data_IF_624785463322
#
_entry.id   IF_624785463322
#
_cell.length_a   1.000
_cell.length_b   1.000
_cell.length_c   1.000
_cell.angle_alpha   90.00
_cell.angle_beta   90.00
_cell.angle_gamma   90.00
#
_symmetry.space_group_name_H-M   'P 1'
#
loop_
_entity.id
_entity.type
_entity.pdbx_description
1 polymer ?
#
# COMPACT_ATOMS: atom_id res chain seq x y z
N UNK A 1 10.56 4.22 -7.04
CA UNK A 1 9.62 4.83 -6.71
C UNK A 1 8.20 3.95 -6.58
N UNK A 2 7.85 4.06 -5.44
CA UNK A 2 6.46 3.82 -5.31
C UNK A 2 5.30 4.44 -5.57
N UNK A 3 4.24 4.24 -6.39
CA UNK A 3 2.63 4.77 -6.47
C UNK A 3 1.91 4.33 -5.95
N UNK A 4 1.54 4.63 -4.67
CA UNK A 4 -0.11 4.17 -4.34
C UNK A 4 -1.51 5.07 -4.14
N UNK A 5 -1.14 6.03 -4.97
CA UNK A 5 -2.55 7.17 -5.15
C UNK A 5 -3.33 6.37 -6.49
N UNK A 6 -2.52 5.72 -7.52
CA UNK A 6 -3.42 5.75 -8.90
C UNK A 6 -4.14 6.91 -9.38
N UNK A 7 -3.08 8.04 -9.05
CA UNK A 7 -3.55 9.15 -10.07
C UNK A 7 -2.25 9.54 -11.00
N UNK A 8 -3.36 9.44 -12.43
CA UNK A 8 -2.37 9.68 -13.53
C UNK A 8 -1.54 10.68 -13.42
N UNK A 9 -1.84 11.55 -13.18
CA UNK A 9 -0.98 13.27 -13.29
C UNK A 9 0.16 12.75 -12.08
N UNK A 10 -0.03 11.80 -10.69
CA UNK A 10 1.41 12.03 -9.97
C UNK A 10 2.02 11.08 -11.04
N UNK A 11 1.21 9.61 -11.34
CA UNK A 11 2.08 8.68 -11.81
C UNK A 11 2.83 9.36 -13.52
N UNK A 12 2.31 10.24 -13.97
CA UNK A 12 3.07 10.70 -14.87
C UNK A 12 4.52 12.07 -14.35
N UNK A 13 3.95 12.50 -13.27
CA UNK A 13 5.21 13.40 -12.40
C UNK A 13 6.20 12.55 -12.24
N UNK A 14 6.05 11.04 -11.74
CA UNK A 14 6.83 10.12 -11.09
C UNK A 14 7.92 9.81 -12.00
N UNK A 15 7.34 9.49 -12.98
CA UNK A 15 7.42 8.66 -14.38
C UNK A 15 8.95 9.85 -14.82
N UNK A 16 8.95 10.91 -14.70
CA UNK A 16 9.67 11.93 -15.49
C UNK A 16 10.60 12.48 -14.84
N UNK A 17 10.60 12.53 -13.11
CA UNK A 17 11.44 12.70 -12.39
C UNK A 17 12.39 10.77 -11.99
N UNK A 18 12.38 9.88 -12.63
CA UNK A 18 13.22 8.55 -12.11
C UNK A 18 14.39 9.58 -13.05
N UNK A 19 15.67 8.94 -12.57
CA UNK A 19 16.63 8.93 -12.95
C UNK A 19 16.72 7.78 -14.16
N UNK A 20 17.73 7.65 -15.05
CA UNK A 20 18.13 6.14 -15.88
C UNK A 20 18.05 4.91 -15.23
N UNK A 21 18.15 4.01 -15.65
CA UNK A 21 17.80 3.01 -15.26
C UNK A 21 17.04 2.63 -14.02
N UNK A 22 16.34 3.93 -13.38
CA UNK A 22 14.89 3.34 -12.26
C UNK A 22 13.72 2.97 -12.59
N UNK A 23 12.78 2.64 -11.49
CA UNK A 23 11.91 1.75 -11.38
C UNK A 23 10.62 2.65 -10.82
N UNK A 24 9.57 2.48 -12.02
CA UNK A 24 8.35 2.76 -10.85
C UNK A 24 7.54 1.96 -10.59
N UNK A 25 6.68 1.46 -9.30
CA UNK A 25 6.19 0.38 -9.11
C UNK A 25 4.82 0.89 -8.42
N UNK A 26 3.96 0.48 -9.34
CA UNK A 26 2.33 1.06 -8.96
C UNK A 26 1.52 -0.14 -8.15
N UNK A 27 1.11 0.20 -7.43
CA UNK A 27 0.03 -0.92 -6.43
C UNK A 27 -1.25 -0.98 -6.49
N UNK A 28 -1.94 0.48 -6.98
CA UNK A 28 -2.72 0.28 -7.09
C UNK A 28 -3.79 -0.30 -8.59
N UNK A 29 -3.05 -1.27 -8.90
CA UNK A 29 -3.51 -1.60 -10.03
C UNK A 29 -3.81 -1.09 -11.31
N UNK A 30 -3.44 -1.38 -12.71
CA UNK A 30 -4.12 -0.65 -14.06
C UNK A 30 -3.17 0.00 -14.91
N UNK A 31 -1.98 -0.86 -14.84
CA UNK A 31 -0.84 -0.31 -15.79
C UNK A 31 -0.18 -1.68 -16.79
N UNK A 32 -0.24 -1.27 -17.96
CA UNK A 32 0.58 -2.16 -19.05
C UNK A 32 2.30 -1.78 -18.76
N UNK A 33 2.77 -2.72 -18.48
CA UNK A 33 4.55 -2.67 -18.77
C UNK A 33 5.06 -1.73 -19.89
N UNK A 34 5.29 -0.55 -19.62
CA UNK A 34 5.88 0.29 -20.53
C UNK A 34 7.21 0.49 -20.46
N UNK A 35 8.15 -0.19 -21.05
CA UNK A 35 9.70 0.00 -21.41
C UNK A 35 10.12 1.08 -22.01
N UNK A 36 10.58 1.87 -21.33
CA UNK A 36 11.31 2.80 -22.30
C UNK A 36 12.86 2.27 -21.85
N UNK A 37 13.75 2.78 -22.94
CA UNK A 37 14.97 1.96 -23.17
C UNK A 37 16.12 2.08 -22.20
N UNK A 38 15.63 3.28 -21.35
CA UNK A 38 16.49 3.71 -20.06
C UNK A 38 15.77 3.92 -18.74
N UNK A 39 14.36 3.22 -18.66
CA UNK A 39 13.41 3.09 -17.31
C UNK A 39 12.54 1.99 -17.33
N UNK A 40 12.52 1.79 -15.97
CA UNK A 40 11.27 0.61 -16.39
C UNK A 40 9.81 1.18 -15.25
N UNK A 41 8.62 0.80 -15.92
CA UNK A 41 7.34 0.43 -14.96
C UNK A 41 7.37 -1.00 -14.46
N UNK A 42 7.00 -1.06 -13.18
CA UNK A 42 6.15 -2.83 -12.61
C UNK A 42 4.76 -2.30 -12.03
N UNK A 43 3.91 -3.06 -12.56
CA UNK A 43 2.78 -3.46 -11.79
C UNK A 43 2.91 -4.27 -10.81
N UNK A 44 2.68 -3.85 -9.37
CA UNK A 44 2.67 -4.78 -8.01
C UNK A 44 1.52 -5.66 -7.39
N UNK A 45 0.72 -6.64 -7.65
CA UNK A 45 -0.31 -6.93 -7.18
C UNK A 45 0.09 -7.57 -5.62
N UNK A 46 -0.52 -6.85 -4.31
CA UNK A 46 -0.28 -7.80 -3.06
C UNK A 46 1.26 -7.46 -2.90
N UNK A 47 2.22 -6.87 -3.07
CA UNK A 47 3.62 -6.92 -2.77
C UNK A 47 4.19 -7.92 -3.88
N UNK A 48 3.78 -8.93 -4.75
CA UNK A 48 3.97 -9.47 -5.45
C UNK A 48 5.04 -10.51 -4.79
N UNK A 49 4.07 -10.80 -3.55
CA UNK A 49 4.63 -11.53 -2.11
C UNK A 49 3.91 -13.43 -2.41
N UNK A 50 4.60 -14.21 -1.70
CA UNK A 50 3.87 -15.42 -1.90
C UNK A 50 3.47 -15.17 0.15
N UNK A 51 2.21 -15.07 -0.02
CA UNK A 51 1.67 -14.87 1.13
C UNK A 51 1.82 -16.23 2.26
N UNK A 52 1.97 -17.25 1.76
CA UNK A 52 2.35 -18.37 2.75
C UNK A 52 3.43 -18.41 3.63
N UNK A 53 4.55 -17.31 2.93
CA UNK A 53 6.07 -17.19 3.26
C UNK A 53 5.84 -15.52 4.01
N UNK A 54 5.24 -15.40 3.08
CA UNK A 54 5.93 -13.84 4.13
C UNK A 54 4.58 -12.87 5.03
N UNK A 55 3.66 -13.13 5.21
CA UNK A 55 2.47 -13.39 6.31
C UNK A 55 3.22 -13.79 7.18
N UNK A 56 3.94 -15.21 7.76
CA UNK A 56 4.33 -15.51 8.98
C UNK A 56 5.40 -14.90 9.21
N UNK A 57 6.72 -14.49 8.02
CA UNK A 57 7.81 -13.31 8.36
C UNK A 57 7.30 -12.24 9.10
N UNK A 58 6.34 -11.19 8.46
CA UNK A 58 5.71 -10.42 9.03
C UNK A 58 5.42 -10.55 10.30
N UNK A 59 4.50 -11.35 10.81
CA UNK A 59 4.39 -11.74 12.25
C UNK A 59 5.59 -11.72 13.13
N UNK A 60 6.53 -12.34 12.66
CA UNK A 60 7.87 -12.44 13.35
C UNK A 60 8.31 -10.79 13.32
N UNK A 61 8.71 -10.30 12.49
CA UNK A 61 8.89 -9.24 12.73
C UNK A 61 8.25 -8.04 13.72
N UNK A 62 6.69 -8.05 13.79
CA UNK A 62 6.18 -7.50 14.52
C UNK A 62 6.56 -8.00 15.80
N UNK A 63 6.12 -8.84 16.36
CA UNK A 63 6.63 -9.87 17.48
C UNK A 63 7.99 -9.32 18.00
N UNK A 64 8.99 -9.20 17.16
CA UNK A 64 10.77 -8.95 17.47
C UNK A 64 10.70 -7.60 17.36
N UNK A 65 9.18 -6.25 17.42
CA UNK A 65 9.55 -5.05 17.38
C UNK A 65 9.55 -4.19 16.08
N UNK A 66 10.02 -4.90 15.11
CA UNK A 66 10.72 -4.41 13.46
C UNK A 66 10.02 -4.16 12.92
N UNK A 67 8.23 -4.56 12.79
CA UNK A 67 6.90 -4.04 12.80
C UNK A 67 6.16 -3.31 13.25
N UNK A 68 6.01 -2.19 13.55
CA UNK A 68 4.96 -2.22 14.75
C UNK A 68 3.72 -1.83 13.95
N UNK A 69 3.47 -2.37 13.07
CA UNK A 69 1.99 -2.02 11.77
C UNK A 69 0.82 -1.42 13.05
N UNK A 70 0.69 -1.66 14.15
CA UNK A 70 0.21 -1.76 15.08
C UNK A 70 -0.54 -0.12 15.33
N UNK A 71 0.45 0.38 15.25
CA UNK A 71 0.37 1.92 14.86
C UNK A 71 -0.81 3.03 14.14
N UNK A 72 -0.73 2.22 13.07
CA UNK A 72 -1.47 2.17 12.04
C UNK A 72 -3.16 2.03 12.55
N UNK A 73 -3.24 1.55 13.72
CA UNK A 73 -4.59 0.16 14.03
C UNK A 73 -5.76 1.91 14.56
N UNK A 74 -7.06 1.60 14.19
CA UNK A 74 -7.68 2.29 15.05
C UNK A 74 -9.06 1.72 15.55
N UNK A 75 -10.05 1.09 16.42
CA UNK A 75 -10.54 0.00 16.51
C UNK A 75 -11.45 0.81 16.72
N UNK A 76 -12.66 0.17 16.23
CA UNK A 76 -14.37 0.59 15.97
C UNK A 76 -15.11 -0.80 16.63
N UNK A 77 -16.14 -0.98 17.50
CA UNK A 77 -16.81 -1.81 17.55
C UNK A 77 -17.89 -1.67 16.32
N UNK A 78 -18.38 -2.98 16.46
CA UNK A 78 -19.29 -3.57 14.81
C UNK A 78 -20.55 -2.59 15.03
N UNK A 79 -21.19 -1.85 15.87
CA UNK A 79 -22.32 -1.13 15.78
C UNK A 79 -21.66 0.14 15.17
N UNK A 80 -20.48 0.40 14.59
CA UNK A 80 -19.81 2.30 14.15
C UNK A 80 -19.30 2.02 12.83
N UNK A 81 -19.41 0.77 12.44
CA UNK A 81 -18.88 0.62 11.14
C UNK A 81 -19.00 1.84 9.95
N UNK A 82 -20.08 2.80 10.05
CA UNK A 82 -20.55 3.51 9.29
C UNK A 82 -19.02 5.14 9.87
N UNK A 83 -19.11 4.88 11.25
CA UNK A 83 -18.26 6.04 11.74
C UNK A 83 -16.69 5.24 11.07
N UNK A 84 -16.49 4.14 11.55
CA UNK A 84 -15.17 3.36 10.84
C UNK A 84 -14.38 3.89 9.41
N UNK A 85 -15.96 3.75 8.75
CA UNK A 85 -15.87 3.67 6.97
C UNK A 85 -15.43 5.65 6.88
N UNK A 86 -16.39 6.35 7.69
CA UNK A 86 -16.16 7.74 7.28
C UNK A 86 -15.24 8.24 7.81
N UNK A 87 -14.55 8.01 9.01
CA UNK A 87 -13.31 7.79 9.51
C UNK A 87 -11.67 7.85 8.67
N UNK A 88 -11.82 6.37 7.98
CA UNK A 88 -10.69 5.67 6.93
C UNK A 88 -11.04 7.18 5.84
N UNK A 89 -12.17 7.36 5.09
CA UNK A 89 -12.56 8.08 3.86
C UNK A 89 -11.95 9.41 4.09
N UNK A 90 -11.57 10.14 5.15
CA UNK A 90 -11.05 11.68 5.92
C UNK A 90 -10.07 12.03 5.71
N UNK A 91 -8.99 10.52 6.47
CA UNK A 91 -7.57 10.16 6.62
C UNK A 91 -7.77 10.42 8.04
N UNK A 92 -8.70 10.76 9.37
CA UNK A 92 -8.67 10.27 10.86
C UNK A 92 -8.27 8.85 11.15
N UNK A 93 -8.25 7.41 10.58
CA UNK A 93 -7.89 6.44 10.69
C UNK A 93 -7.33 5.86 9.79
N UNK A 94 -6.16 5.72 9.55
CA UNK A 94 -5.06 4.62 8.62
C UNK A 94 -5.50 3.64 8.49
N UNK A 95 -5.82 2.71 9.39
CA UNK A 95 -6.62 1.20 9.45
C UNK A 95 -7.78 1.50 9.96
N UNK A 96 -8.84 1.34 10.06
CA UNK A 96 -9.73 1.21 11.05
C UNK A 96 -9.98 -0.78 10.98
N UNK A 97 -10.16 -0.92 12.14
CA UNK A 97 -10.48 -2.52 12.19
C UNK A 97 -11.52 -2.69 13.22
N UNK A 98 -12.35 -3.39 12.81
CA UNK A 98 -14.09 -3.39 13.13
C UNK A 98 -13.36 -4.50 14.12
N UNK A 99 -13.97 -4.75 15.57
CA UNK A 99 -14.57 -5.17 16.53
C UNK A 99 -15.59 -6.50 16.66
N UNK A 100 -15.93 -7.18 16.65
CA UNK A 100 -17.29 -8.21 17.03
C UNK A 100 -17.40 -8.98 18.04
N UNK A 101 -16.84 -8.63 19.19
CA UNK A 101 -17.07 -8.85 20.82
C UNK A 101 -18.33 -8.02 21.07
#
# INVERSE_FOLDING_TARGET
>A
MIDTTGEHGLIQAAWQRLRRGGTLALLTGGGVVKFSHDRRILSVIQGDAVPQQFIPYLIEQWRNGRFPFERLLRFYPFTAINQALAAAQRGEAIKAVIRFD
#
